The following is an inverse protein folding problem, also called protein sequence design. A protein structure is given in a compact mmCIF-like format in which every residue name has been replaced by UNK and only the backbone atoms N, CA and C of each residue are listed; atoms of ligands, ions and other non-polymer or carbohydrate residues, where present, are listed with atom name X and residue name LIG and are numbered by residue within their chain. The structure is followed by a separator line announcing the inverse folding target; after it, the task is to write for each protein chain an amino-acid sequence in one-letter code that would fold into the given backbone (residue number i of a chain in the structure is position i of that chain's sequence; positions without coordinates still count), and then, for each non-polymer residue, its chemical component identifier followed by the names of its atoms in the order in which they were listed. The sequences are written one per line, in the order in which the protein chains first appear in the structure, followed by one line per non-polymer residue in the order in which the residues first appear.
data_IF_026792173948
#
_entry.id   IF_026792173948
#
_cell.length_a   1.000
_cell.length_b   1.000
_cell.length_c   1.000
_cell.angle_alpha   90.00
_cell.angle_beta   90.00
_cell.angle_gamma   90.00
#
_symmetry.space_group_name_H-M   'P 1'
#
loop_
_entity.id
_entity.type
_entity.pdbx_description
1 polymer ?
#
# COMPACT_ATOMS: atom_id res chain seq x y z
N UNK A 1 7.84 12.90 -0.98
CA UNK A 1 8.44 12.76 0.25
C UNK A 1 9.04 11.49 0.10
N UNK A 2 10.45 11.47 0.71
CA UNK A 2 10.90 10.26 1.03
C UNK A 2 11.75 10.27 1.88
N UNK A 3 11.50 9.12 3.06
CA UNK A 3 12.09 8.62 4.75
C UNK A 3 13.51 7.68 4.26
N UNK A 4 14.20 7.94 4.63
CA UNK A 4 15.54 6.63 4.58
C UNK A 4 15.86 6.01 6.31
N UNK A 5 14.60 5.55 5.84
CA UNK A 5 14.45 4.82 7.64
C UNK A 5 13.38 3.33 6.80
N UNK A 6 13.59 2.61 8.02
CA UNK A 6 12.83 1.72 8.43
C UNK A 6 11.66 1.91 8.91
N UNK A 7 10.87 0.75 8.63
CA UNK A 7 9.52 0.28 9.59
C UNK A 7 9.25 -0.08 10.52
N UNK A 8 9.42 0.07 12.24
CA UNK A 8 9.30 -0.38 13.58
C UNK A 8 8.15 -0.20 14.48
N UNK A 9 7.67 -0.88 15.49
CA UNK A 9 6.76 -0.27 16.41
C UNK A 9 7.13 0.58 17.65
N UNK A 10 8.25 0.79 17.53
CA UNK A 10 8.97 1.71 18.68
C UNK A 10 10.30 2.93 18.10
N UNK A 11 10.25 4.16 17.94
CA UNK A 11 10.97 4.42 17.43
C UNK A 11 12.57 3.85 17.38
N UNK A 12 13.64 3.96 16.72
CA UNK A 12 14.61 3.42 17.48
C UNK A 12 15.85 3.06 16.27
N UNK A 13 16.73 2.12 16.37
CA UNK A 13 17.91 1.50 15.41
C UNK A 13 17.49 0.18 15.36
N UNK A 14 16.79 -0.44 13.90
CA UNK A 14 17.12 -2.05 13.52
C UNK A 14 18.56 -2.29 13.20
N UNK A 15 18.67 -3.35 12.97
CA UNK A 15 20.40 -3.65 12.11
C UNK A 15 18.94 -4.85 10.38
N UNK A 16 19.99 -3.93 10.08
CA UNK A 16 18.97 -4.26 8.38
C UNK A 16 20.17 -4.97 7.59
N UNK A 17 20.24 -5.68 6.89
CA UNK A 17 20.96 -6.93 5.96
C UNK A 17 21.94 -5.59 4.90
N UNK A 18 22.69 -5.56 5.05
CA UNK A 18 23.91 -5.25 3.88
C UNK A 18 24.17 -5.46 2.57
N UNK A 19 22.84 -5.13 1.84
CA UNK A 19 23.23 -5.42 0.28
C UNK A 19 21.83 -3.84 -0.50
N UNK A 20 22.34 -2.60 -0.55
CA UNK A 20 21.69 -1.22 -0.77
C UNK A 20 21.13 -1.83 -1.94
N UNK A 21 21.34 -2.85 -3.06
CA UNK A 21 21.19 -2.82 -4.62
C UNK A 21 20.51 -4.61 -4.82
N UNK A 22 20.07 -5.03 -3.44
CA UNK A 22 19.36 -6.44 -4.37
C UNK A 22 17.98 -6.52 -4.17
N UNK A 23 17.21 -5.70 -3.71
CA UNK A 23 15.86 -5.53 -3.83
C UNK A 23 15.21 -6.57 -2.60
N UNK A 24 16.31 -6.89 -1.86
CA UNK A 24 16.03 -8.47 -1.13
C UNK A 24 16.47 -7.82 0.54
N UNK A 25 16.44 -6.59 0.34
CA UNK A 25 17.28 -6.17 2.32
C UNK A 25 16.33 -6.03 2.97
N UNK A 26 16.40 -6.83 4.27
CA UNK A 26 15.65 -6.46 5.49
C UNK A 26 16.21 -6.33 6.00
N UNK A 27 15.28 -6.47 8.01
CA UNK A 27 15.31 -6.70 8.73
C UNK A 27 15.91 -8.46 8.94
N UNK A 28 16.89 -8.89 9.35
CA UNK A 28 16.89 -10.42 9.49
C UNK A 28 16.35 -10.72 10.07
N UNK A 29 15.83 -10.57 11.52
CA UNK A 29 15.20 -10.97 12.50
C UNK A 29 13.29 -11.30 12.19
N UNK A 30 13.57 -10.42 11.64
CA UNK A 30 11.72 -10.63 10.71
C UNK A 30 12.05 -11.61 9.27
N UNK A 31 13.19 -11.67 8.82
CA UNK A 31 13.04 -12.31 7.41
C UNK A 31 12.51 -14.40 8.03
N UNK A 32 12.06 -14.80 7.38
CA UNK A 32 11.48 -16.10 7.41
C UNK A 32 13.01 -17.08 7.44
N UNK A 33 13.67 -18.09 7.89
CA UNK A 33 14.60 -19.05 7.77
C UNK A 33 14.89 -19.14 6.22
N UNK A 34 13.66 -19.81 5.58
CA UNK A 34 13.44 -20.27 4.73
C UNK A 34 14.36 -18.93 3.25
N UNK A 35 13.57 -17.63 3.61
CA UNK A 35 14.01 -16.42 2.83
C UNK A 35 15.69 -16.25 2.82
N UNK A 36 16.30 -16.10 4.33
CA UNK A 36 17.63 -16.11 4.71
C UNK A 36 18.15 -17.43 3.93
N UNK A 37 17.33 -18.58 3.44
CA UNK A 37 18.54 -19.83 3.04
C UNK A 37 18.78 -18.99 1.61
N UNK A 38 17.60 -18.65 1.11
CA UNK A 38 17.09 -18.42 -0.24
C UNK A 38 18.51 -17.36 -1.03
N UNK A 39 18.16 -16.34 0.11
CA UNK A 39 18.72 -15.01 -0.20
C UNK A 39 19.81 -14.08 0.39
N UNK A 40 20.11 -15.46 1.32
CA UNK A 40 21.26 -14.63 2.68
C UNK A 40 22.40 -14.07 1.80
N UNK A 41 22.68 -15.54 1.04
CA UNK A 41 23.87 -15.27 0.14
C UNK A 41 24.63 -13.99 -0.55
N UNK A 42 23.19 -13.64 -0.98
CA UNK A 42 23.15 -11.68 -1.56
C UNK A 42 23.30 -10.69 -0.71
N UNK A 43 23.57 -10.81 0.64
CA UNK A 43 23.73 -9.85 1.49
C UNK A 43 25.31 -9.86 1.59
N UNK A 44 25.68 -8.85 1.59
CA UNK A 44 27.26 -8.22 1.90
C UNK A 44 27.57 -8.49 3.61
N UNK A 45 29.14 -8.71 3.70
CA UNK A 45 29.17 -9.15 5.21
C UNK A 45 28.58 -7.91 6.15
N UNK A 46 28.17 -8.17 7.19
CA UNK A 46 27.63 -7.24 8.56
C UNK A 46 26.16 -6.61 8.04
N UNK A 47 25.66 -6.29 9.05
CA UNK A 47 24.05 -5.10 9.47
C UNK A 47 24.63 -3.81 8.99
N UNK A 48 23.60 -3.28 8.69
CA UNK A 48 23.84 -1.87 8.66
C UNK A 48 22.89 -0.89 10.20
N UNK A 49 23.15 -0.24 10.81
CA UNK A 49 22.05 0.02 11.59
C UNK A 49 21.12 1.12 10.67
N UNK A 50 20.14 1.17 11.00
CA UNK A 50 19.20 2.29 10.16
C UNK A 50 18.35 2.51 10.99
N UNK A 51 17.54 4.13 11.18
CA UNK A 51 16.69 4.46 11.92
C UNK A 51 15.42 3.62 11.28
N UNK A 52 14.58 3.70 12.45
CA UNK A 52 13.18 3.24 12.09
C UNK A 52 12.36 3.89 13.12
N UNK A 53 10.79 3.85 12.67
CA UNK A 53 9.44 4.64 13.12
C UNK A 53 8.24 4.08 12.70
N UNK A 54 7.37 3.90 13.29
CA UNK A 54 5.57 3.76 13.09
C UNK A 54 5.54 4.22 11.41
N UNK A 55 5.13 3.00 10.52
CA UNK A 55 4.58 3.68 9.31
C UNK A 55 3.45 4.98 9.64
N UNK A 56 2.57 5.04 10.69
CA UNK A 56 2.03 6.42 11.08
C UNK A 56 2.70 7.23 11.72
N UNK A 57 4.09 7.54 12.09
CA UNK A 57 5.08 8.40 12.34
C UNK A 57 5.12 9.21 10.53
N UNK A 58 5.10 8.24 9.67
CA UNK A 58 5.89 9.07 8.32
C UNK A 58 4.61 9.14 7.62
N UNK A 59 3.64 8.41 7.46
CA UNK A 59 2.15 8.97 6.73
C UNK A 59 1.95 10.52 7.42
N UNK A 60 2.11 10.63 8.87
CA UNK A 60 1.77 12.00 9.36
C UNK A 60 2.98 12.87 9.29
N UNK A 61 4.03 13.13 9.13
CA UNK A 61 5.15 13.52 8.62
C UNK A 61 5.15 14.22 7.27
N UNK A 62 4.52 13.02 6.53
CA UNK A 62 4.13 13.60 5.17
C UNK A 62 2.85 14.26 4.54
N UNK A 63 2.21 14.52 5.57
CA UNK A 63 0.69 15.13 5.86
C UNK A 63 -0.42 14.51 4.99
N UNK A 64 -0.63 13.15 4.65
CA UNK A 64 -1.11 12.43 3.71
C UNK A 64 -2.41 12.07 4.52
N UNK A 65 -3.33 12.69 3.78
CA UNK A 65 -5.05 12.84 4.59
C UNK A 65 -5.69 11.30 3.88
N UNK A 66 -5.22 10.94 2.84
CA UNK A 66 -5.56 9.56 1.88
C UNK A 66 -4.62 9.11 0.94
N UNK A 67 -4.70 8.12 0.92
CA UNK A 67 -3.47 7.16 -0.52
C UNK A 67 -4.30 6.74 -1.29
N UNK A 68 -4.10 6.77 -3.09
CA UNK A 68 -5.07 6.02 -3.91
C UNK A 68 -4.50 4.96 -4.12
N UNK A 69 -2.96 4.51 -3.98
CA UNK A 69 -2.61 3.23 -3.67
C UNK A 69 -1.41 3.15 -2.77
N UNK A 70 -0.90 2.19 -1.89
CA UNK A 70 0.02 1.46 -1.29
C UNK A 70 0.43 0.49 -1.99
N UNK A 71 1.45 -0.06 -2.06
CA UNK A 71 2.41 -1.12 -2.50
C UNK A 71 3.30 -1.26 -0.85
N UNK A 72 3.19 -2.54 -0.64
CA UNK A 72 4.03 -3.36 0.74
C UNK A 72 4.70 -4.43 -0.12
N UNK A 73 6.00 -4.55 -0.15
CA UNK A 73 6.80 -5.19 -0.07
C UNK A 73 8.23 -4.98 0.42
N UNK A 74 8.30 -6.11 2.05
CA UNK A 74 9.60 -5.37 2.99
C UNK A 74 9.81 -6.60 3.43
N UNK A 75 9.96 -7.54 2.41
CA UNK A 75 11.11 -8.55 3.01
C UNK A 75 10.42 -9.76 4.01
N UNK A 76 9.31 -9.68 4.72
CA UNK A 76 8.93 -10.81 5.61
C UNK A 76 8.00 -9.58 6.40
N UNK A 77 8.21 -8.49 6.45
CA UNK A 77 7.75 -7.57 7.75
C UNK A 77 6.53 -6.81 7.83
N UNK A 78 5.78 -7.15 6.18
CA UNK A 78 4.28 -6.96 6.16
C UNK A 78 3.36 -6.45 6.99
N UNK A 79 3.30 -7.61 8.34
CA UNK A 79 2.04 -7.58 9.16
C UNK A 79 2.73 -6.52 10.41
N UNK A 80 3.79 -6.17 10.92
CA UNK A 80 4.41 -5.24 11.55
C UNK A 80 4.17 -4.12 10.77
N UNK A 81 4.30 -3.94 9.61
CA UNK A 81 4.18 -2.30 9.07
C UNK A 81 2.87 -2.38 9.14
N UNK A 82 1.77 -3.10 8.93
CA UNK A 82 0.14 -2.59 8.82
C UNK A 82 -0.23 -2.65 10.79
N UNK A 83 0.35 -3.59 11.21
CA UNK A 83 0.07 -3.62 13.04
C UNK A 83 0.55 -1.63 13.22
N UNK A 84 1.52 -0.90 12.64
CA UNK A 84 2.04 0.83 12.79
C UNK A 84 1.01 1.30 12.31
N UNK A 85 0.05 1.27 11.14
CA UNK A 85 -0.14 1.82 10.60
C UNK A 85 -1.62 2.80 11.04
N UNK A 86 -1.32 3.97 10.72
CA UNK A 86 -2.44 4.73 11.01
C UNK A 86 -3.71 4.88 9.92
N UNK A 87 -4.98 3.97 10.49
CA UNK A 87 -5.95 3.62 9.84
C UNK A 87 -7.62 4.87 9.74
N UNK A 88 -6.95 5.84 10.48
CA UNK A 88 -7.70 6.93 9.81
C UNK A 88 -7.23 7.65 8.77
N UNK A 89 -6.29 7.18 8.07
CA UNK A 89 -5.78 7.67 6.65
C UNK A 89 -6.37 6.52 6.04
N UNK A 90 -7.44 6.61 5.31
CA UNK A 90 -8.03 6.02 4.11
C UNK A 90 -6.85 5.54 2.77
N UNK A 91 -6.83 4.39 2.55
CA UNK A 91 -5.83 3.79 1.99
C UNK A 91 -7.15 3.35 1.05
N UNK A 92 -7.33 3.66 -0.87
CA UNK A 92 -8.22 3.11 -1.55
C UNK A 92 -7.47 1.89 -2.42
N UNK A 93 -6.57 1.51 -2.90
CA UNK A 93 -6.34 0.08 -2.93
C UNK A 93 -4.40 -0.47 -2.42
N UNK A 94 -4.43 -1.34 -1.59
CA UNK A 94 -3.42 -1.90 -0.89
C UNK A 94 -3.12 -2.83 -2.37
N UNK A 95 -1.96 -3.26 -2.62
CA UNK A 95 -0.97 -4.25 -3.12
C UNK A 95 0.20 -4.79 -2.28
N UNK A 96 0.28 -6.08 -1.61
CA UNK A 96 0.77 -6.51 -0.60
C UNK A 96 1.14 -8.05 -0.72
N UNK A 97 2.83 -8.15 -0.90
CA UNK A 97 3.44 -9.77 -1.02
C UNK A 97 2.47 -10.54 0.05
N UNK A 98 2.28 -11.43 -0.01
CA UNK A 98 1.72 -13.02 0.33
C UNK A 98 2.20 -14.30 0.38
N UNK A 99 3.45 -14.19 0.19
CA UNK A 99 4.27 -15.38 -0.23
C UNK A 99 4.95 -16.01 1.23
N UNK A 100 4.57 -15.43 2.13
CA UNK A 100 5.24 -15.97 3.54
C UNK A 100 4.42 -17.32 4.04
N UNK A 101 3.86 -17.52 3.57
CA UNK A 101 2.88 -18.78 3.87
C UNK A 101 1.57 -18.49 4.59
N UNK A 102 0.65 -19.87 4.63
CA UNK A 102 -0.45 -19.50 4.73
C UNK A 102 -1.10 -19.19 6.64
N UNK A 103 -0.44 -19.26 8.03
CA UNK A 103 -0.54 -18.63 8.54
C UNK A 103 -0.26 -16.91 8.66
N UNK A 104 0.94 -16.55 8.47
CA UNK A 104 1.47 -15.16 8.38
C UNK A 104 0.32 -14.77 7.15
N UNK A 105 0.07 -14.97 5.96
CA UNK A 105 -0.38 -14.24 5.10
C UNK A 105 -1.96 -14.46 5.48
N UNK A 106 -2.71 -15.04 6.40
CA UNK A 106 -3.65 -14.91 6.81
C UNK A 106 -4.06 -14.04 8.02
N UNK A 107 -3.26 -13.74 8.95
CA UNK A 107 -3.05 -12.88 9.63
C UNK A 107 -3.23 -11.22 9.27
N UNK A 108 -2.18 -11.30 7.85
CA UNK A 108 -2.19 -9.66 6.73
C UNK A 108 -3.60 -9.91 6.80
N UNK A 109 -4.39 -10.83 5.79
CA UNK A 109 -5.59 -11.01 5.27
C UNK A 109 -7.11 -10.55 6.83
N UNK A 110 -6.59 -11.29 7.56
CA UNK A 110 -7.63 -10.61 8.99
C UNK A 110 -7.49 -9.31 9.15
N UNK A 111 -6.16 -8.76 9.41
CA UNK A 111 -5.73 -7.41 9.72
C UNK A 111 -6.67 -6.26 8.53
N UNK A 112 -6.67 -6.64 7.41
CA UNK A 112 -7.03 -5.57 6.48
C UNK A 112 -8.62 -5.86 6.51
N UNK A 113 -9.21 -7.09 6.67
CA UNK A 113 -10.80 -7.37 6.55
C UNK A 113 -11.18 -6.50 7.91
N UNK A 114 -10.41 -6.79 8.89
CA UNK A 114 -10.75 -5.63 10.32
C UNK A 114 -10.95 -4.40 10.27
N UNK A 115 -10.35 -3.62 8.97
CA UNK A 115 -10.71 -2.46 8.75
C UNK A 115 -11.36 -2.14 7.43
N UNK A 116 -11.78 -3.17 6.79
CA UNK A 116 -13.19 -2.64 5.66
C UNK A 116 -12.18 -3.68 4.57
N UNK A 117 -11.13 -3.80 4.31
CA UNK A 117 -10.55 -4.05 3.21
C UNK A 117 -11.23 -5.23 2.73
N UNK A 118 -11.48 -5.74 1.52
CA UNK A 118 -11.59 -7.18 0.68
C UNK A 118 -10.60 -7.22 -0.46
N UNK A 119 -9.97 -8.47 -0.46
CA UNK A 119 -9.15 -9.20 -1.00
C UNK A 119 -9.80 -9.65 -2.61
N UNK A 120 -9.44 -8.91 -3.71
CA UNK A 120 -9.76 -9.05 -5.03
C UNK A 120 -9.55 -10.21 -5.43
N UNK A 121 -10.26 -10.82 -6.74
CA UNK A 121 -9.88 -11.89 -6.77
C UNK A 121 -9.49 -11.70 -8.77
N UNK A 122 -9.78 -10.64 -9.03
CA UNK A 122 -10.05 -10.02 -10.10
C UNK A 122 -8.26 -9.90 -10.87
N UNK A 123 -7.47 -9.97 -10.31
CA UNK A 123 -6.21 -9.65 -10.92
C UNK A 123 -4.91 -10.97 -10.05
N UNK A 124 -4.11 -12.18 -10.97
CA UNK A 124 -3.68 -12.45 -10.60
C UNK A 124 -2.38 -12.05 -10.56
N UNK A 125 -1.01 -11.90 -9.28
CA UNK A 125 -0.35 -10.96 -9.71
C UNK A 125 0.75 -11.69 -8.97
N UNK A 126 1.00 -13.23 -9.30
CA UNK A 126 1.72 -13.86 -8.24
C UNK A 126 1.81 -14.01 -7.01
N UNK A 127 2.97 -13.51 -6.07
CA UNK A 127 3.11 -13.48 -4.47
C UNK A 127 2.05 -12.48 -4.19
N UNK A 128 1.84 -11.48 -4.84
CA UNK A 128 1.10 -10.16 -4.45
C UNK A 128 -0.67 -10.37 -4.52
N UNK A 129 -1.47 -9.93 -3.49
CA UNK A 129 -2.77 -10.03 -3.45
C UNK A 129 -3.14 -8.53 -3.21
N UNK A 130 -4.34 -8.45 -3.81
CA UNK A 130 -4.61 -6.46 -4.09
C UNK A 130 -5.88 -6.46 -3.02
N UNK A 131 -5.93 -5.65 -1.97
CA UNK A 131 -6.91 -5.58 -1.52
C UNK A 131 -7.83 -4.15 -2.01
N UNK A 132 -9.23 -3.70 -1.54
CA UNK A 132 -9.87 -2.77 -1.74
C UNK A 132 -10.53 -2.63 -0.71
N UNK A 133 -10.96 -1.02 -0.51
CA UNK A 133 -11.88 -0.80 0.79
C UNK A 133 -13.13 -1.01 0.25
N UNK A 134 -14.58 -1.86 1.31
CA UNK A 134 -15.41 -2.20 1.05
C UNK A 134 -16.33 -1.04 0.63
N UNK A 135 -16.51 0.29 0.83
CA UNK A 135 -16.88 1.09 0.18
C UNK A 135 -16.53 1.61 -1.36
N UNK A 136 -15.82 0.91 -1.84
CA UNK A 136 -15.07 0.99 -3.09
C UNK A 136 -15.21 -0.44 -3.85
N UNK A 137 -15.95 -1.17 -3.40
CA UNK A 137 -16.32 -2.41 -3.57
C UNK A 137 -17.80 -2.42 -4.61
N UNK A 138 -17.75 -1.91 -5.73
CA UNK A 138 -18.60 -1.87 -6.68
C UNK A 138 -18.31 -2.68 -7.73
N UNK A 139 -19.40 -2.74 -8.50
CA UNK A 139 -19.04 -3.85 -9.80
C UNK A 139 -17.46 -3.48 -10.81
N UNK A 140 -16.66 -3.73 -11.57
CA UNK A 140 -15.64 -3.65 -12.17
C UNK A 140 -16.42 -2.67 -12.97
N UNK A 141 -17.74 -2.59 -14.01
CA UNK A 141 -18.58 -1.80 -14.73
C UNK A 141 -18.45 -0.38 -13.40
N UNK A 142 -18.99 -0.45 -12.65
CA UNK A 142 -19.26 0.79 -11.80
C UNK A 142 -17.78 1.65 -11.58
N UNK A 143 -16.83 0.82 -11.48
CA UNK A 143 -15.54 1.29 -11.35
C UNK A 143 -14.74 1.64 -12.67
N UNK A 144 -14.95 0.69 -13.67
CA UNK A 144 -14.77 1.64 -15.11
C UNK A 144 -15.54 2.13 -15.64
N UNK A 145 -16.96 2.71 -15.13
CA UNK A 145 -17.57 3.95 -15.04
C UNK A 145 -16.94 5.11 -14.92
N UNK A 146 -16.27 5.23 -13.51
CA UNK A 146 -16.00 6.21 -12.49
C UNK A 146 -14.40 6.50 -13.59
N UNK A 147 -13.80 5.38 -13.28
CA UNK A 147 -12.63 6.04 -14.44
C UNK A 147 -12.97 6.81 -15.36
N UNK A 148 -14.05 6.30 -16.30
CA UNK A 148 -14.28 7.23 -17.56
C UNK A 148 -14.60 8.55 -17.31
N UNK A 149 -15.41 8.61 -16.13
CA UNK A 149 -15.95 10.08 -15.76
C UNK A 149 -14.76 10.59 -15.41
N UNK A 150 -13.80 10.68 -14.76
CA UNK A 150 -12.55 10.52 -14.28
C UNK A 150 -11.74 11.45 -15.53
N UNK A 151 -11.57 10.19 -16.76
CA UNK A 151 -10.89 11.01 -17.86
C UNK A 151 -11.43 11.81 -18.35
N UNK A 152 -12.79 11.74 -18.45
CA UNK A 152 -13.78 13.14 -18.90
C UNK A 152 -13.74 14.45 -18.67
N UNK A 153 -13.85 14.32 -17.31
CA UNK A 153 -13.41 15.67 -16.58
C UNK A 153 -11.94 16.54 -16.20
N UNK A 154 -11.07 15.19 -16.44
CA UNK A 154 -9.58 15.93 -16.78
C UNK A 154 -9.71 16.38 -17.96
N UNK A 155 -10.17 16.35 -18.79
CA UNK A 155 -10.05 16.86 -20.14
C UNK A 155 -9.93 18.29 -20.29
N UNK A 156 -8.56 19.52 -19.80
CA UNK A 156 -8.40 20.72 -19.71
C UNK A 156 -9.19 21.22 -21.20
N UNK A 157 -9.57 22.49 -21.30
CA UNK A 157 -10.63 22.42 -22.25
C UNK A 157 -9.50 22.91 -23.98
N UNK A 158 -9.85 22.24 -24.62
CA UNK A 158 -9.89 23.55 -25.80
C UNK A 158 -10.58 24.66 -25.80
N UNK A 159 -10.08 25.70 -25.93
CA UNK A 159 -11.08 26.92 -25.81
C UNK A 159 -11.36 26.70 -26.91
N UNK A 160 -12.91 27.08 -27.81
CA UNK A 160 -13.52 27.65 -28.61
C UNK A 160 -15.07 27.60 -28.61
N UNK A 161 -15.31 28.55 -28.47
CA UNK A 161 -16.61 29.74 -28.92
C UNK A 161 -18.31 28.50 -28.87
N UNK A 162 -19.29 29.32 -27.98
CA UNK A 162 -20.16 28.73 -28.05
C UNK A 162 -20.83 28.88 -26.91
N UNK A 163 -21.56 30.26 -26.64
CA UNK A 163 -22.64 30.38 -25.86
C UNK A 163 -23.84 29.13 -25.94
N UNK A 164 -24.50 28.73 -24.80
CA UNK A 164 -25.92 28.58 -24.67
C UNK A 164 -26.02 28.42 -23.31
N UNK A 165 -26.76 29.01 -22.70
CA UNK A 165 -27.46 29.45 -21.32
C UNK A 165 -27.86 29.05 -20.11
N UNK A 166 -27.46 28.58 -18.86
CA UNK A 166 -27.83 28.45 -17.69
C UNK A 166 -29.26 28.05 -17.74
N UNK A 167 -29.66 26.37 -17.02
CA UNK A 167 -31.19 26.35 -16.68
C UNK A 167 -30.92 25.40 -15.59
N UNK A 168 -30.98 25.75 -14.46
CA UNK A 168 -31.47 25.17 -13.12
C UNK A 168 -33.06 24.26 -13.54
N UNK A 169 -33.12 22.84 -12.83
CA UNK A 169 -34.21 22.32 -12.82
C UNK A 169 -33.77 20.89 -11.45
N UNK A 170 -33.71 21.22 -10.37
CA UNK A 170 -35.17 20.86 -9.72
C UNK A 170 -35.05 18.94 -9.67
N UNK A 171 -34.66 18.55 -7.99
CA UNK A 171 -35.09 17.36 -7.89
C UNK A 171 -36.78 16.47 -7.39
N UNK A 172 -37.45 16.02 -8.01
CA UNK A 172 -38.37 15.40 -7.59
C UNK A 172 -38.78 14.40 -6.67
N UNK A 173 -39.46 15.11 -5.27
CA UNK A 173 -40.21 13.97 -4.31
C UNK A 173 -39.84 13.27 -3.36
#
# INVERSE_FOLDING_TARGET
VIFNEAICATPGIVNFTNNPNAGTAGVPDLMSKEYLLSWGKRFRAGNIAVPCRPISTLINLAGLQSIDFFSLDVEGAELQVLRTFDWAVPVKVFCIELDRGPAFDSEVRSLLSMHGYLETKAFKLGGNAVFIHGSLNGTLISRMRYCQQLLVEKRPGKCAGGLVHAAHSKIPA
#
